data_IF_928692306735
#
_entry.id   IF_928692306735
#
_cell.length_a   1.000
_cell.length_b   1.000
_cell.length_c   1.000
_cell.angle_alpha   90.00
_cell.angle_beta   90.00
_cell.angle_gamma   90.00
#
_symmetry.space_group_name_H-M   'P 1'
#
loop_
_entity.id
_entity.type
_entity.pdbx_description
1 polymer ?
#
# COMPACT_ATOMS: atom_id res chain seq x y z
N UNK A 1 20.22 -16.99 -14.98
CA UNK A 1 21.16 -16.51 -15.81
C UNK A 1 20.92 -15.00 -16.12
N UNK A 2 21.75 -14.30 -15.72
CA UNK A 2 21.68 -12.44 -15.63
C UNK A 2 22.47 -12.11 -16.92
N UNK A 3 22.39 -11.16 -17.59
CA UNK A 3 23.33 -10.41 -18.31
C UNK A 3 22.74 -9.05 -18.36
N UNK A 4 23.80 -8.16 -19.48
CA UNK A 4 23.74 -6.76 -19.19
C UNK A 4 23.26 -6.54 -20.71
N UNK A 5 21.95 -5.83 -21.07
CA UNK A 5 21.74 -5.74 -22.41
C UNK A 5 21.74 -3.89 -22.31
N UNK A 6 22.11 -3.59 -23.57
CA UNK A 6 21.58 -1.83 -24.00
C UNK A 6 20.43 -1.62 -24.24
N UNK A 7 19.75 -0.67 -24.16
CA UNK A 7 18.49 -0.11 -24.66
C UNK A 7 17.99 -0.65 -25.70
N UNK A 8 18.47 -0.79 -26.50
CA UNK A 8 18.31 -1.79 -27.78
C UNK A 8 17.84 -3.71 -27.75
N UNK A 9 18.07 -3.59 -26.04
CA UNK A 9 17.90 -5.04 -26.50
C UNK A 9 19.35 -5.73 -26.06
N UNK A 10 20.18 -5.37 -27.04
CA UNK A 10 21.29 -6.29 -27.55
C UNK A 10 22.03 -6.61 -25.96
N UNK A 11 22.83 -7.85 -26.34
CA UNK A 11 23.49 -8.14 -25.01
C UNK A 11 24.88 -7.02 -25.28
N UNK A 12 24.88 -6.30 -23.83
CA UNK A 12 26.18 -5.37 -23.20
C UNK A 12 27.73 -6.02 -23.90
N UNK A 13 28.05 -6.72 -22.83
CA UNK A 13 29.37 -7.85 -23.36
C UNK A 13 28.60 -9.20 -22.71
N UNK A 14 29.19 -10.33 -23.73
CA UNK A 14 28.80 -11.58 -24.12
C UNK A 14 29.17 -12.34 -22.39
N UNK A 15 30.48 -11.83 -22.10
CA UNK A 15 31.41 -12.18 -21.14
C UNK A 15 30.69 -11.83 -19.75
N UNK A 16 29.86 -10.56 -19.40
CA UNK A 16 29.62 -10.40 -18.14
C UNK A 16 28.12 -11.15 -17.86
N UNK A 17 28.22 -12.23 -17.28
CA UNK A 17 26.78 -12.68 -16.35
C UNK A 17 26.81 -13.63 -15.89
N UNK A 18 25.96 -13.39 -14.65
CA UNK A 18 25.63 -14.03 -13.36
C UNK A 18 24.64 -15.27 -13.31
N UNK A 19 24.98 -15.69 -11.85
CA UNK A 19 23.62 -16.64 -11.49
C UNK A 19 23.21 -16.48 -10.32
N UNK A 20 22.18 -16.75 -9.98
CA UNK A 20 21.55 -16.58 -8.54
C UNK A 20 21.53 -18.03 -8.21
N UNK A 21 22.01 -18.42 -7.43
CA UNK A 21 22.39 -19.92 -6.64
C UNK A 21 20.94 -20.62 -6.80
N UNK A 22 19.79 -19.62 -6.05
CA UNK A 22 18.48 -20.17 -5.59
C UNK A 22 17.60 -20.12 -6.60
N UNK A 23 18.13 -19.89 -8.31
CA UNK A 23 17.17 -19.24 -9.32
C UNK A 23 16.69 -20.68 -9.38
N UNK A 24 15.00 -20.92 -9.72
CA UNK A 24 14.05 -21.80 -9.78
C UNK A 24 13.97 -21.31 -11.25
N UNK A 25 14.09 -21.94 -12.72
CA UNK A 25 13.71 -21.87 -13.33
C UNK A 25 11.77 -21.68 -14.02
N UNK A 26 11.32 -21.03 -13.59
CA UNK A 26 9.99 -20.99 -13.94
C UNK A 26 9.12 -20.91 -15.06
N UNK A 27 8.26 -21.91 -15.28
CA UNK A 27 7.74 -21.84 -16.59
C UNK A 27 7.05 -20.59 -16.67
N UNK A 28 7.35 -20.03 -18.23
CA UNK A 28 6.44 -19.09 -18.53
C UNK A 28 5.50 -19.43 -18.93
N UNK A 29 4.32 -18.77 -18.10
CA UNK A 29 2.71 -18.66 -18.11
C UNK A 29 2.40 -18.26 -19.84
N UNK A 30 1.31 -19.06 -20.31
CA UNK A 30 0.97 -18.39 -21.65
C UNK A 30 -0.04 -16.81 -21.32
N UNK A 31 -0.35 -15.82 -21.16
CA UNK A 31 -1.00 -14.68 -20.93
C UNK A 31 -2.09 -14.98 -21.91
N UNK A 32 -3.40 -15.07 -21.48
CA UNK A 32 -4.04 -15.18 -22.55
C UNK A 32 -4.65 -13.64 -23.45
N UNK A 33 -5.25 -13.44 -24.43
CA UNK A 33 -5.44 -11.91 -25.06
C UNK A 33 -6.71 -11.20 -23.71
N UNK A 34 -7.47 -11.82 -23.06
CA UNK A 34 -8.50 -11.08 -22.47
C UNK A 34 -7.44 -11.01 -20.81
N UNK A 35 -6.52 -12.04 -20.41
CA UNK A 35 -5.98 -11.54 -19.21
C UNK A 35 -4.77 -10.38 -19.67
N UNK A 36 -4.45 -9.64 -20.62
CA UNK A 36 -3.42 -8.89 -21.31
C UNK A 36 -4.50 -7.33 -21.42
N UNK A 37 -5.50 -7.68 -21.89
CA UNK A 37 -6.55 -6.38 -21.65
C UNK A 37 -6.88 -5.88 -20.67
N UNK A 38 -7.08 -6.98 -20.23
CA UNK A 38 -7.50 -6.61 -18.45
C UNK A 38 -6.02 -6.10 -17.72
N UNK A 39 -4.79 -6.11 -18.32
CA UNK A 39 -3.49 -5.64 -17.55
C UNK A 39 -3.58 -4.46 -18.22
N UNK A 40 -3.55 -4.07 -19.51
CA UNK A 40 -3.44 -2.75 -20.11
C UNK A 40 -4.66 -2.25 -19.29
N UNK A 41 -6.16 -2.18 -19.59
CA UNK A 41 -6.95 -1.69 -19.32
C UNK A 41 -6.90 -1.13 -17.30
N UNK A 42 -5.98 -1.84 -16.91
CA UNK A 42 -5.83 -1.39 -15.37
C UNK A 42 -4.32 -0.60 -15.18
N UNK A 43 -3.58 -0.70 -16.04
CA UNK A 43 -2.42 0.15 -16.03
C UNK A 43 -3.39 1.57 -16.79
N UNK A 44 -3.82 1.39 -17.63
CA UNK A 44 -4.38 2.85 -18.32
C UNK A 44 -5.24 3.70 -17.20
N UNK A 45 -5.92 3.09 -16.43
CA UNK A 45 -6.37 3.40 -15.01
C UNK A 45 -5.47 3.87 -13.60
N UNK A 46 -4.62 2.86 -13.53
CA UNK A 46 -3.23 3.30 -12.81
C UNK A 46 -2.59 4.71 -13.14
N UNK A 47 -2.09 4.88 -14.47
CA UNK A 47 -1.89 6.04 -15.31
C UNK A 47 -2.48 6.91 -14.48
N UNK A 48 -4.07 7.16 -15.66
CA UNK A 48 -4.78 8.68 -15.48
C UNK A 48 -5.09 8.68 -13.76
N UNK A 49 -5.04 7.66 -13.01
CA UNK A 49 -5.06 8.11 -11.48
C UNK A 49 -3.67 8.64 -10.38
N UNK A 50 -2.69 8.54 -11.21
CA UNK A 50 -1.84 8.90 -11.04
C UNK A 50 -1.69 10.32 -10.86
N UNK A 51 -1.64 10.67 -12.82
CA UNK A 51 -1.74 11.78 -13.00
C UNK A 51 -2.77 12.87 -12.17
N UNK A 52 -3.92 12.63 -11.62
CA UNK A 52 -4.84 13.12 -10.71
C UNK A 52 -4.33 13.48 -8.99
N UNK A 53 -2.83 13.02 -9.14
CA UNK A 53 -2.81 12.23 -7.50
C UNK A 53 -1.81 13.72 -7.21
N UNK A 54 -2.16 14.39 -5.99
CA UNK A 54 -1.09 15.22 -5.49
C UNK A 54 -0.16 14.80 -5.22
N UNK A 55 0.24 13.53 -4.17
CA UNK A 55 1.33 13.07 -4.13
C UNK A 55 1.61 12.06 -4.76
N UNK A 56 1.31 11.91 -6.27
CA UNK A 56 1.70 10.97 -7.14
C UNK A 56 3.24 10.20 -6.80
N UNK A 57 4.29 10.99 -6.70
CA UNK A 57 5.52 10.51 -6.39
C UNK A 57 5.65 9.49 -5.51
N UNK A 58 5.14 9.63 -4.32
CA UNK A 58 4.79 8.61 -3.42
C UNK A 58 4.45 7.43 -3.18
N UNK A 59 3.06 7.46 -4.43
CA UNK A 59 2.58 5.82 -4.76
C UNK A 59 2.97 6.02 -5.81
N UNK A 60 4.11 6.36 -6.38
CA UNK A 60 4.89 5.55 -7.56
C UNK A 60 5.77 5.05 -7.00
N UNK A 61 6.48 5.77 -5.70
CA UNK A 61 7.69 4.67 -5.21
C UNK A 61 6.67 3.51 -4.44
N UNK A 62 6.09 3.75 -3.83
CA UNK A 62 5.32 2.86 -2.93
C UNK A 62 5.17 0.84 -4.21
N UNK A 63 4.73 1.66 -5.46
CA UNK A 63 4.68 0.71 -6.63
C UNK A 63 5.81 -0.50 -7.00
N UNK A 64 6.78 0.53 -6.92
CA UNK A 64 8.20 0.42 -7.22
C UNK A 64 9.01 -0.85 -5.70
N UNK A 65 8.52 -0.22 -4.70
CA UNK A 65 8.62 -0.54 -3.60
C UNK A 65 8.24 -2.21 -3.25
N UNK A 66 6.79 -1.98 -3.42
CA UNK A 66 5.78 -3.08 -3.53
C UNK A 66 6.70 -4.85 -4.41
N UNK A 67 6.97 -4.15 -6.11
CA UNK A 67 7.56 -5.40 -6.55
C UNK A 67 9.00 -5.40 -6.20
N UNK A 68 9.71 -4.78 -5.45
CA UNK A 68 11.10 -5.36 -5.25
C UNK A 68 10.83 -6.14 -3.53
N UNK A 69 9.51 -5.71 -3.17
CA UNK A 69 9.57 -6.58 -2.21
C UNK A 69 9.53 -8.16 -2.44
N UNK A 70 8.46 -8.06 -3.25
CA UNK A 70 8.14 -9.84 -3.42
C UNK A 70 9.24 -10.41 -4.57
N UNK A 71 10.14 -9.65 -5.27
CA UNK A 71 11.36 -10.16 -5.66
C UNK A 71 12.06 -11.00 -5.06
N UNK A 72 12.29 -10.81 -3.69
CA UNK A 72 13.38 -11.36 -3.29
C UNK A 72 12.93 -12.85 -2.43
N UNK A 73 14.15 -13.65 -2.75
CA UNK A 73 14.21 -14.90 -2.17
C UNK A 73 13.74 -15.32 -0.62
N UNK A 74 13.91 -14.70 0.04
CA UNK A 74 13.81 -14.78 1.10
C UNK A 74 12.37 -13.97 1.99
N UNK A 75 11.63 -14.81 2.34
CA UNK A 75 9.90 -14.32 2.86
C UNK A 75 10.00 -13.59 4.13
N UNK A 76 10.57 -13.96 4.90
CA UNK A 76 10.64 -12.74 5.92
C UNK A 76 11.19 -11.41 5.86
N UNK A 77 12.34 -11.21 4.59
CA UNK A 77 12.65 -9.95 4.36
C UNK A 77 11.28 -9.65 3.75
N UNK A 78 10.90 -9.88 2.99
CA UNK A 78 9.54 -9.70 1.91
C UNK A 78 8.39 -9.02 3.30
N UNK A 79 8.14 -9.95 4.27
CA UNK A 79 7.32 -9.38 5.19
C UNK A 79 7.21 -7.91 6.00
N UNK A 80 8.83 -7.76 5.82
CA UNK A 80 8.93 -6.27 6.19
C UNK A 80 9.14 -5.34 5.26
N UNK A 81 9.45 -5.60 4.34
CA UNK A 81 9.57 -4.48 2.97
C UNK A 81 7.64 -4.00 2.70
N UNK A 82 7.25 -5.46 2.33
CA UNK A 82 5.71 -5.30 2.33
C UNK A 82 5.07 -4.50 3.43
N UNK A 83 5.25 -4.77 4.56
CA UNK A 83 4.71 -3.45 5.57
C UNK A 83 5.52 -2.67 5.37
N UNK A 84 6.80 -1.89 5.16
CA UNK A 84 6.72 -0.52 5.41
C UNK A 84 6.62 -0.41 3.59
N UNK A 85 5.89 -0.39 2.51
CA UNK A 85 4.89 -0.09 1.65
C UNK A 85 3.88 -0.10 1.96
N UNK A 86 3.23 -0.63 2.80
CA UNK A 86 1.80 -0.17 3.58
C UNK A 86 2.13 1.17 4.18
N UNK A 87 3.19 0.67 4.96
CA UNK A 87 3.19 2.12 5.95
C UNK A 87 3.55 3.39 5.25
N UNK A 88 3.76 3.61 4.05
CA UNK A 88 4.98 4.25 3.29
C UNK A 88 3.20 5.46 2.34
N UNK A 89 2.35 4.52 2.21
CA UNK A 89 1.12 5.43 1.73
C UNK A 89 -0.17 5.27 2.58
N UNK A 90 -0.13 4.97 3.99
CA UNK A 90 -1.34 4.78 5.09
C UNK A 90 -0.55 5.66 6.00
N UNK A 91 0.43 5.95 6.62
CA UNK A 91 1.21 7.11 7.34
C UNK A 91 2.58 6.93 6.78
N UNK A 92 2.63 8.37 5.83
CA UNK A 92 4.19 8.27 5.47
C UNK A 92 4.89 9.21 6.81
N UNK A 93 4.01 9.91 7.15
CA UNK A 93 5.03 10.88 8.32
C UNK A 93 4.84 10.51 9.87
N UNK A 94 4.02 9.27 10.00
CA UNK A 94 4.00 8.65 11.19
C UNK A 94 4.25 7.08 11.57
N UNK A 95 5.27 7.17 12.90
CA UNK A 95 5.46 6.16 13.41
C UNK A 95 4.63 4.91 13.58
N UNK A 96 3.39 4.72 13.33
CA UNK A 96 2.36 4.23 14.18
C UNK A 96 1.70 3.24 13.34
N UNK A 97 2.17 1.70 13.82
CA UNK A 97 1.92 0.63 13.25
C UNK A 97 0.06 0.58 13.40
N UNK A 98 -0.52 0.90 14.87
CA UNK A 98 -2.04 1.12 15.10
C UNK A 98 -2.73 1.82 13.93
N UNK A 99 -2.25 3.02 13.70
CA UNK A 99 -2.97 3.55 12.53
C UNK A 99 -3.15 3.02 11.15
N UNK A 100 -1.77 2.11 10.77
CA UNK A 100 -1.94 1.07 9.66
C UNK A 100 -2.94 0.11 9.40
N UNK A 101 -3.39 -0.22 10.57
CA UNK A 101 -4.40 -1.36 11.06
C UNK A 101 -5.53 -0.98 11.12
N UNK A 102 -5.50 0.76 11.98
CA UNK A 102 -6.99 0.88 11.82
C UNK A 102 -7.56 1.55 10.43
N UNK A 103 -6.84 2.54 9.45
CA UNK A 103 -6.74 3.01 7.95
C UNK A 103 -6.92 2.10 7.48
N UNK A 104 -6.36 0.77 7.18
CA UNK A 104 -6.06 -0.40 6.27
C UNK A 104 -8.09 -1.06 6.66
N UNK A 105 -7.92 -1.64 7.64
CA UNK A 105 -8.81 -2.11 7.91
C UNK A 105 -10.24 -1.36 8.06
N UNK A 106 -10.02 -0.15 7.54
CA UNK A 106 -11.67 0.75 7.55
C UNK A 106 -12.02 0.10 5.87
N UNK A 107 -11.08 0.29 5.30
CA UNK A 107 -11.40 -0.24 3.83
C UNK A 107 -12.10 -1.38 3.67
N UNK A 108 -12.47 -2.39 4.28
CA UNK A 108 -13.24 -3.53 4.57
C UNK A 108 -14.79 -3.57 5.22
N UNK A 109 -15.47 -4.53 4.40
CA UNK A 109 -16.65 -4.50 5.06
C UNK A 109 -16.58 -5.00 6.80
N UNK A 110 -16.31 -6.27 6.65
CA UNK A 110 -15.67 -7.11 7.63
C UNK A 110 -14.63 -6.70 8.68
N UNK A 111 -14.63 -5.37 9.58
CA UNK A 111 -13.50 -4.68 9.78
C UNK A 111 -12.44 -4.47 10.91
N UNK A 112 -13.44 -5.39 12.07
CA UNK A 112 -12.89 -6.28 12.59
C UNK A 112 -12.27 -7.62 12.53
N UNK A 113 -12.72 -8.40 11.65
CA UNK A 113 -11.80 -9.78 10.99
C UNK A 113 -10.49 -9.24 10.52
N UNK A 114 -10.68 -8.10 9.66
CA UNK A 114 -9.50 -7.81 8.83
C UNK A 114 -8.38 -6.93 9.68
N UNK A 115 -8.91 -6.43 10.59
CA UNK A 115 -8.42 -5.04 11.84
C UNK A 115 -7.77 -6.31 12.85
N UNK A 116 -8.07 -7.73 12.93
CA UNK A 116 -7.46 -9.04 13.78
C UNK A 116 -5.89 -9.55 12.76
N UNK A 117 -6.51 -9.73 11.71
CA UNK A 117 -5.61 -10.18 10.27
C UNK A 117 -4.42 -9.46 10.73
N UNK A 118 -4.40 -8.07 10.49
CA UNK A 118 -3.82 -7.31 10.56
C UNK A 118 -2.52 -6.87 11.70
N UNK A 119 -3.25 -7.14 13.09
CA UNK A 119 -2.87 -6.93 14.14
C UNK A 119 -2.08 -8.15 14.04
N UNK A 120 -2.20 -9.18 13.77
CA UNK A 120 -1.28 -10.40 13.86
C UNK A 120 0.01 -10.51 12.90
N UNK A 121 -0.68 -9.95 11.88
CA UNK A 121 0.80 -9.13 10.61
C UNK A 121 1.39 -8.45 11.62
N UNK A 122 0.66 -7.41 11.78
CA UNK A 122 1.74 -6.36 12.77
C UNK A 122 2.89 -7.03 13.93
N UNK A 123 2.14 -7.89 14.64
CA UNK A 123 2.86 -8.75 16.01
C UNK A 123 3.30 -9.50 15.90
N UNK A 124 3.85 -10.18 14.10
CA UNK A 124 4.67 -11.21 13.83
C UNK A 124 5.70 -10.18 13.13
N UNK A 125 5.66 -9.13 12.25
CA UNK A 125 6.41 -8.26 11.81
C UNK A 125 7.49 -7.58 13.43
N UNK A 126 6.86 -7.62 13.85
CA UNK A 126 7.35 -6.61 15.06
C UNK A 126 8.65 -7.59 16.21
N UNK A 127 8.44 -8.59 16.07
CA UNK A 127 8.64 -9.72 16.35
C UNK A 127 10.16 -10.36 15.79
N UNK A 128 9.70 -10.61 14.20
CA UNK A 128 10.68 -10.58 13.63
C UNK A 128 12.27 -9.57 13.05
N UNK A 129 11.60 -8.04 13.39
CA UNK A 129 12.48 -6.88 13.85
C UNK A 129 13.41 -7.05 15.06
N UNK A 130 13.09 -7.19 15.83
CA UNK A 130 13.29 -7.00 17.60
C UNK A 130 13.45 -8.20 17.84
N UNK A 131 13.59 -9.33 17.21
CA UNK A 131 13.78 -10.48 18.08
C UNK A 131 14.56 -11.46 17.22
N UNK A 132 14.78 -10.99 15.81
CA UNK A 132 15.22 -11.41 15.08
C UNK A 132 14.25 -13.08 14.95
N UNK A 133 13.11 -13.43 15.46
CA UNK A 133 12.10 -14.39 15.13
C UNK A 133 11.90 -14.33 13.73
N UNK A 134 12.38 -16.23 13.28
CA UNK A 134 11.29 -16.34 12.10
C UNK A 134 10.92 -17.85 12.00
N UNK A 135 9.67 -17.84 11.07
CA UNK A 135 8.80 -18.94 11.24
C UNK A 135 9.27 -19.27 9.50
N UNK A 136 9.78 -20.74 9.67
CA UNK A 136 9.20 -21.38 8.65
C UNK A 136 8.78 -21.36 7.07
N UNK A 137 7.47 -21.02 7.20
CA UNK A 137 6.51 -20.30 6.32
C UNK A 137 5.79 -19.10 6.31
N UNK A 138 6.31 -18.26 6.23
CA UNK A 138 6.14 -16.85 6.25
C UNK A 138 5.08 -16.63 5.03
N UNK A 139 5.09 -17.15 4.43
CA UNK A 139 4.04 -16.92 2.28
C UNK A 139 2.74 -16.76 3.08
N UNK A 140 1.86 -16.76 4.10
CA UNK A 140 0.52 -16.57 4.39
C UNK A 140 0.52 -15.00 4.87
N UNK A 141 1.64 -14.58 5.66
CA UNK A 141 1.71 -13.24 5.89
C UNK A 141 1.91 -12.19 4.39
N UNK A 142 2.65 -13.14 3.46
CA UNK A 142 3.21 -12.56 2.01
C UNK A 142 1.88 -12.21 2.21
N UNK A 143 1.18 -13.04 1.34
CA UNK A 143 0.18 -13.13 0.84
C UNK A 143 -1.11 -12.48 1.37
N UNK A 144 -1.58 -11.86 2.74
CA UNK A 144 -2.02 -11.39 4.02
C UNK A 144 -1.38 -9.87 3.02
N UNK A 145 -0.38 -9.22 2.81
CA UNK A 145 0.20 -8.41 2.92
C UNK A 145 -0.25 -7.71 1.17
N UNK A 146 -0.04 -8.47 0.26
CA UNK A 146 -0.42 -8.27 -0.79
C UNK A 146 -1.53 -8.45 -1.21
N UNK A 147 -3.05 -8.63 -0.28
CA UNK A 147 -4.02 -8.27 -0.36
C UNK A 147 -4.40 -6.89 0.24
N UNK A 148 -4.00 -6.13 1.48
CA UNK A 148 -3.71 -4.85 2.41
C UNK A 148 -3.58 -4.20 1.10
N UNK A 149 -1.94 -4.08 0.63
CA UNK A 149 -1.34 -3.14 -0.56
C UNK A 149 -2.37 -3.11 -1.61
N UNK A 150 -2.71 -4.17 -2.18
CA UNK A 150 -4.12 -3.86 -3.01
C UNK A 150 -4.86 -2.98 -2.79
N UNK A 151 -5.32 -3.52 -2.05
CA UNK A 151 -6.54 -2.91 -1.55
C UNK A 151 -6.39 -0.97 -1.17
N UNK A 152 -5.44 -1.03 -0.43
CA UNK A 152 -4.70 0.63 -0.26
C UNK A 152 -4.07 1.11 -1.29
N UNK A 153 -3.79 0.58 -2.22
CA UNK A 153 -3.38 1.17 -3.56
C UNK A 153 -4.93 1.75 -4.30
N UNK A 154 -5.57 0.81 -4.44
CA UNK A 154 -6.76 0.72 -4.98
C UNK A 154 -7.48 2.17 -4.42
N UNK A 155 -7.61 2.16 -3.43
CA UNK A 155 -8.09 3.22 -3.08
C UNK A 155 -7.73 4.57 -3.17
N UNK A 156 -6.42 5.07 -2.84
CA UNK A 156 -5.74 5.69 -3.31
C UNK A 156 -6.11 6.58 -4.65
N UNK A 157 -5.78 5.21 -5.11
CA UNK A 157 -5.93 6.09 -6.91
C UNK A 157 -7.13 5.90 -7.40
N UNK A 158 -8.84 5.73 -6.80
CA UNK A 158 -10.01 5.70 -7.16
C UNK A 158 -10.36 7.21 -6.42
N UNK A 159 -9.91 7.19 -5.32
CA UNK A 159 -10.14 8.47 -4.97
C UNK A 159 -9.33 9.39 -5.33
N UNK A 160 -8.41 9.67 -6.00
CA UNK A 160 -7.43 10.45 -6.10
C UNK A 160 -7.76 11.85 -6.85
N UNK A 161 -8.94 12.17 -7.26
CA UNK A 161 -9.57 13.45 -7.62
C UNK A 161 -10.28 14.10 -6.28
N UNK A 162 -10.43 12.88 -5.03
CA UNK A 162 -11.86 13.31 -3.51
C UNK A 162 -10.73 13.92 -2.54
N UNK A 163 -9.51 14.15 -2.87
CA UNK A 163 -8.22 14.42 -1.78
C UNK A 163 -7.56 14.97 -1.91
N UNK A 164 -7.06 16.17 -1.30
CA UNK A 164 -5.78 17.07 -2.07
C UNK A 164 -4.60 16.84 -1.88
N UNK A 165 -4.75 15.25 -0.72
CA UNK A 165 -2.88 14.63 -0.32
C UNK A 165 -3.09 13.69 0.13
N UNK A 166 -2.18 12.72 0.26
CA UNK A 166 -2.62 11.14 0.96
C UNK A 166 -2.50 11.62 2.57
N UNK A 167 -2.12 12.48 3.26
CA UNK A 167 -2.26 13.22 4.58
C UNK A 167 -4.14 13.52 4.42
N UNK A 168 -4.80 14.15 3.46
CA UNK A 168 -6.18 14.13 4.14
C UNK A 168 -6.64 12.89 3.23
N UNK A 169 -6.57 12.24 2.48
CA UNK A 169 -7.32 10.75 2.52
C UNK A 169 -7.26 10.19 3.35
N UNK A 170 -5.67 9.79 4.28
CA UNK A 170 -5.69 9.32 5.32
C UNK A 170 -6.31 9.45 6.96
N UNK A 171 -6.67 10.77 6.90
CA UNK A 171 -7.60 11.56 7.67
C UNK A 171 -8.79 11.51 7.78
N UNK A 172 -9.05 11.03 6.24
CA UNK A 172 -10.61 10.05 6.12
C UNK A 172 -10.49 9.09 6.71
N UNK A 173 -9.56 8.03 6.40
CA UNK A 173 -9.44 6.82 6.59
C UNK A 173 -9.73 6.49 8.40
N UNK A 174 -9.84 7.89 9.34
CA UNK A 174 -9.05 7.86 10.85
C UNK A 174 -10.67 7.96 11.10
N UNK A 175 -11.69 8.26 10.21
CA UNK A 175 -12.73 8.74 10.44
C UNK A 175 -13.53 7.36 11.32
N UNK A 176 -14.77 7.96 12.13
CA UNK A 176 -15.84 6.73 12.82
C UNK A 176 -16.05 6.08 11.82
N UNK A 177 -16.35 5.04 12.24
CA UNK A 177 -17.55 3.58 10.85
C UNK A 177 -18.82 3.82 11.68
N UNK A 178 -19.03 4.92 12.87
CA UNK A 178 -20.75 5.17 12.84
C UNK A 178 -21.09 5.93 12.49
N UNK A 179 -21.84 5.68 11.03
CA UNK A 179 -23.07 6.93 10.75
C UNK A 179 -23.42 7.76 11.61
N UNK A 180 -24.15 7.51 12.39
CA UNK A 180 -24.88 8.22 13.86
C UNK A 180 -23.73 9.11 14.51
N UNK A 181 -22.26 8.65 14.58
CA UNK A 181 -21.81 9.66 15.63
C UNK A 181 -20.68 10.63 14.59
N UNK A 182 -20.81 9.87 13.33
CA UNK A 182 -20.52 11.22 11.82
C UNK A 182 -21.15 12.32 11.96
N UNK A 183 -22.43 11.77 12.08
CA UNK A 183 -23.70 13.29 11.72
C UNK A 183 -23.27 13.85 13.02
N UNK A 184 -23.66 13.16 13.85
CA UNK A 184 -23.29 14.30 15.65
C UNK A 184 -22.29 15.16 15.23
N UNK A 185 -20.68 14.40 14.74
CA UNK A 185 -19.72 15.35 14.48
C UNK A 185 -19.54 16.82 13.88
N UNK A 186 -20.68 16.25 12.47
CA UNK A 186 -20.71 17.25 11.64
C UNK A 186 -21.31 18.22 11.94
N UNK A 187 -22.83 17.93 13.17
CA UNK A 187 -23.37 19.23 13.29
C UNK A 187 -22.86 20.15 14.53
N UNK A 188 -22.08 19.19 15.05
CA UNK A 188 -20.97 20.02 16.19
C UNK A 188 -19.71 21.04 15.49
N UNK A 189 -19.50 20.31 14.41
CA UNK A 189 -18.52 21.45 13.30
C UNK A 189 -19.53 22.84 12.66
N UNK A 190 -20.79 22.40 12.32
CA UNK A 190 -21.07 23.49 11.77
C UNK A 190 -21.57 24.60 13.06
N UNK A 191 -22.18 23.74 14.15
CA UNK A 191 -22.25 25.07 15.76
C UNK A 191 -20.89 26.07 15.63
N UNK A 192 -19.81 25.22 15.72
CA UNK A 192 -18.53 25.75 16.02
C UNK A 192 -18.15 26.59 14.91
N UNK A 193 -18.57 26.36 13.69
CA UNK A 193 -18.33 27.32 12.27
C UNK A 193 -19.02 28.43 12.43
N UNK A 194 -20.60 28.46 12.73
CA UNK A 194 -21.36 29.69 13.13
C UNK A 194 -20.96 30.49 14.46
N UNK A 195 -20.69 29.71 15.21
CA UNK A 195 -20.16 30.49 16.54
C UNK A 195 -19.23 31.62 16.76
N UNK A 196 -17.98 30.73 15.73
CA UNK A 196 -16.94 31.63 15.25
C UNK A 196 -17.45 32.54 14.06
N UNK A 197 -18.07 32.48 13.31
CA UNK A 197 -19.01 33.77 12.44
C UNK A 197 -19.92 34.51 12.90
N UNK A 198 -20.00 34.12 14.20
CA UNK A 198 -21.22 35.36 14.98
C UNK A 198 -20.46 35.93 15.51
N UNK A 199 -19.02 35.87 16.12
CA UNK A 199 -18.54 36.47 17.23
C UNK A 199 -17.35 37.24 16.83
N UNK A 200 -16.71 38.33 15.31
CA UNK A 200 -16.06 38.91 14.98
C UNK A 200 -15.48 40.13 16.16
N UNK A 201 -14.97 39.67 16.92
CA UNK A 201 -13.99 40.74 18.13
C UNK A 201 -13.75 39.91 19.50
N UNK A 202 -13.32 39.08 19.52
CA UNK A 202 -12.65 38.31 20.60
C UNK A 202 -11.13 38.63 20.66
N UNK A 203 -10.55 39.99 20.06
CA UNK A 203 -9.30 40.12 20.33
C UNK A 203 -8.83 40.99 21.75
#
# INVERSE_FOLDING_TARGET
MHSLHNVDGSIYDKNIYWYEADFEERKVHFISPERLKRARDFYDFVTASLEAHGDRHIIKDSIVRYVRAYDLSDRNSTVQRAWATIESILAPDENNADKIVSRCSFLYADREYYRQILEHVKEYRNRNVHQAHSIDDPSPHCYQLQMFYRQSLIFHLREAKNFESLGEANKFLDSSDSVPELKRRKELLEKAIQFLDAEPGYC
#
